data_IF_836116272636
#
_entry.id   IF_836116272636
#
_cell.length_a   1.000
_cell.length_b   1.000
_cell.length_c   1.000
_cell.angle_alpha   90.00
_cell.angle_beta   90.00
_cell.angle_gamma   90.00
#
_symmetry.space_group_name_H-M   'P 1'
#
loop_
_entity.id
_entity.type
_entity.pdbx_description
1 polymer ?
#
# COMPACT_ATOMS: atom_id res chain seq x y z
N UNK A 1 8.34 8.72 -14.39
CA UNK A 1 9.34 8.25 -13.21
C UNK A 1 9.13 6.93 -12.74
N UNK A 2 9.65 5.84 -12.70
CA UNK A 2 9.52 4.56 -12.17
C UNK A 2 9.21 4.44 -10.60
N UNK A 3 8.87 4.22 -9.84
CA UNK A 3 9.18 4.49 -8.25
C UNK A 3 9.94 3.53 -7.42
N UNK A 4 9.64 2.05 -8.03
CA UNK A 4 11.21 1.30 -7.73
C UNK A 4 12.18 1.23 -9.18
N UNK A 5 12.67 2.27 -9.55
CA UNK A 5 13.42 2.30 -10.74
C UNK A 5 14.55 2.21 -10.51
N UNK A 6 15.17 2.80 -9.17
CA UNK A 6 16.84 2.72 -9.06
C UNK A 6 16.96 1.31 -8.08
N UNK A 7 15.83 0.81 -6.97
CA UNK A 7 16.16 -0.52 -7.07
C UNK A 7 16.17 -1.71 -7.75
N UNK A 8 15.56 -1.45 -9.35
CA UNK A 8 15.61 -2.55 -9.70
C UNK A 8 16.93 -2.62 -11.03
N UNK A 9 17.18 -1.21 -10.88
CA UNK A 9 18.50 -1.68 -11.18
C UNK A 9 20.04 -2.49 -10.70
N UNK A 10 19.81 -1.89 -9.36
CA UNK A 10 20.41 -2.15 -8.05
C UNK A 10 20.18 -3.90 -8.34
N UNK A 11 19.10 -4.38 -8.34
CA UNK A 11 18.85 -5.56 -8.45
C UNK A 11 18.67 -6.31 -9.94
N UNK A 12 19.19 -5.62 -10.85
CA UNK A 12 19.96 -6.42 -11.93
C UNK A 12 21.08 -6.37 -12.06
N UNK A 13 21.50 -5.46 -11.30
CA UNK A 13 23.31 -5.77 -10.91
C UNK A 13 23.69 -6.81 -10.22
N UNK A 14 23.02 -6.54 -8.73
CA UNK A 14 23.07 -8.13 -8.24
C UNK A 14 22.72 -9.44 -9.23
N UNK A 15 21.96 -9.29 -9.71
CA UNK A 15 21.64 -10.79 -11.23
C UNK A 15 22.91 -10.73 -11.95
N UNK A 16 23.17 -9.66 -12.47
CA UNK A 16 24.78 -10.33 -13.33
C UNK A 16 26.13 -10.03 -12.44
N UNK A 17 26.35 -10.06 -11.94
CA UNK A 17 27.47 -9.95 -10.71
C UNK A 17 27.44 -11.32 -10.26
N UNK A 18 26.15 -12.09 -9.91
CA UNK A 18 26.08 -13.73 -9.72
C UNK A 18 25.38 -14.46 -10.22
N UNK A 19 25.38 -14.24 -11.79
CA UNK A 19 25.80 -14.79 -13.26
C UNK A 19 27.08 -15.26 -13.61
N UNK A 20 28.04 -14.23 -13.44
CA UNK A 20 29.40 -14.07 -13.77
C UNK A 20 30.43 -15.03 -12.59
N UNK A 21 30.05 -14.38 -11.01
CA UNK A 21 30.44 -15.05 -10.30
C UNK A 21 29.73 -15.52 -8.99
N UNK A 22 28.97 -16.93 -9.06
CA UNK A 22 27.61 -17.07 -8.13
C UNK A 22 27.96 -17.60 -7.24
N UNK A 23 27.51 -16.94 -6.17
CA UNK A 23 27.33 -17.46 -4.73
C UNK A 23 26.85 -18.57 -4.46
N UNK A 24 27.31 -19.30 -2.97
CA UNK A 24 26.39 -20.68 -2.60
C UNK A 24 24.93 -20.28 -2.34
N UNK A 25 24.05 -20.79 -3.29
CA UNK A 25 22.79 -20.48 -2.99
C UNK A 25 21.97 -19.28 -3.70
N UNK A 26 22.45 -18.66 -4.88
CA UNK A 26 22.08 -18.46 -5.61
C UNK A 26 20.95 -18.73 -6.42
N UNK A 27 20.34 -18.15 -7.12
CA UNK A 27 18.65 -18.77 -7.80
C UNK A 27 18.60 -17.89 -9.01
N UNK A 28 18.57 -17.94 -9.64
CA UNK A 28 18.83 -17.26 -11.38
C UNK A 28 17.17 -16.99 -11.31
N UNK A 29 16.23 -18.13 -11.32
CA UNK A 29 14.70 -18.20 -11.32
C UNK A 29 14.21 -16.79 -10.16
N UNK A 30 14.54 -17.33 -9.11
CA UNK A 30 14.12 -15.97 -8.04
C UNK A 30 15.02 -15.12 -8.21
N UNK A 31 15.32 -14.59 -8.80
CA UNK A 31 16.07 -12.87 -9.45
C UNK A 31 15.28 -12.57 -10.09
N UNK A 32 14.85 -13.88 -11.18
CA UNK A 32 14.18 -12.81 -12.14
C UNK A 32 12.74 -12.60 -12.21
N UNK A 33 12.04 -13.73 -11.11
CA UNK A 33 10.54 -13.46 -10.54
C UNK A 33 10.80 -12.41 -9.51
N UNK A 34 12.18 -11.83 -9.30
CA UNK A 34 11.96 -11.04 -8.07
C UNK A 34 12.08 -9.35 -9.14
N UNK A 35 12.53 -9.48 -10.25
CA UNK A 35 12.70 -8.33 -11.33
C UNK A 35 11.10 -8.10 -11.64
N UNK A 36 10.84 -8.98 -12.25
CA UNK A 36 9.36 -9.04 -12.55
C UNK A 36 8.43 -8.76 -11.45
N UNK A 37 8.53 -9.01 -9.91
CA UNK A 37 7.76 -8.31 -9.42
C UNK A 37 7.73 -7.23 -9.13
N UNK A 38 9.03 -6.51 -8.94
CA UNK A 38 9.40 -4.55 -8.54
C UNK A 38 8.89 -4.06 -9.72
N UNK A 39 8.58 -4.57 -11.42
CA UNK A 39 8.21 -3.97 -12.51
C UNK A 39 6.54 -3.92 -12.22
N UNK A 40 5.96 -5.21 -11.36
CA UNK A 40 4.29 -4.90 -11.37
C UNK A 40 4.35 -3.95 -9.98
N UNK A 41 5.06 -3.62 -8.76
CA UNK A 41 4.71 -2.90 -7.56
C UNK A 41 4.49 -1.65 -8.31
N UNK A 42 5.70 -1.22 -9.28
CA UNK A 42 5.56 -0.10 -9.95
C UNK A 42 4.56 0.16 -10.27
N UNK A 43 4.38 -0.67 -11.21
CA UNK A 43 2.54 -0.58 -12.14
C UNK A 43 1.35 -0.12 -10.86
N UNK A 44 1.41 -1.51 -9.85
CA UNK A 44 0.61 -1.18 -8.81
C UNK A 44 0.71 0.41 -7.90
N UNK A 45 1.79 0.24 -7.38
CA UNK A 45 2.03 1.92 -6.89
C UNK A 45 1.08 3.20 -7.93
N UNK A 46 1.25 2.72 -8.84
CA UNK A 46 1.08 3.90 -9.82
C UNK A 46 -0.33 4.07 -10.51
N UNK A 47 -1.02 2.82 -10.29
CA UNK A 47 -2.35 2.56 -10.48
C UNK A 47 -3.33 2.77 -8.95
N UNK A 48 -2.89 2.57 -7.81
CA UNK A 48 -2.90 3.31 -6.07
C UNK A 48 -2.86 4.68 -6.79
N UNK A 49 -2.17 5.02 -7.21
CA UNK A 49 -2.05 6.56 -6.47
C UNK A 49 -2.86 7.02 -7.40
N UNK A 50 -3.00 6.99 -8.66
CA UNK A 50 -3.87 7.37 -9.68
C UNK A 50 -5.74 7.59 -8.87
N UNK A 51 -5.86 6.38 -8.38
CA UNK A 51 -7.17 5.72 -7.89
C UNK A 51 -7.01 6.52 -6.41
N UNK A 52 -6.34 6.91 -5.62
CA UNK A 52 -6.53 7.06 -4.63
C UNK A 52 -6.30 8.95 -4.67
N UNK A 53 -6.05 9.39 -5.52
CA UNK A 53 -6.19 10.68 -5.60
C UNK A 53 -7.59 11.39 -6.02
N UNK A 54 -8.39 10.29 -6.79
CA UNK A 54 -9.64 10.33 -7.17
C UNK A 54 -10.72 10.62 -5.72
N UNK A 55 -10.51 9.67 -4.89
CA UNK A 55 -11.05 9.60 -3.58
C UNK A 55 -10.57 10.69 -2.82
N UNK A 56 -9.37 11.41 -3.00
CA UNK A 56 -8.92 12.63 -2.32
C UNK A 56 -9.67 13.76 -3.08
N UNK A 57 -9.54 14.17 -4.05
CA UNK A 57 -10.06 15.10 -4.41
C UNK A 57 -11.81 15.35 -4.18
N UNK A 58 -12.61 13.74 -4.73
CA UNK A 58 -13.93 14.16 -4.01
C UNK A 58 -14.17 14.38 -2.53
N UNK A 59 -13.31 13.46 -1.55
CA UNK A 59 -13.57 13.65 -0.19
C UNK A 59 -12.78 15.65 0.17
N UNK A 60 -11.91 16.22 -0.55
CA UNK A 60 -11.90 18.01 -0.65
C UNK A 60 -13.36 18.36 -1.07
N UNK A 61 -13.77 17.92 -2.05
CA UNK A 61 -15.09 18.58 -2.35
C UNK A 61 -16.22 18.47 -0.98
N UNK A 62 -16.61 17.05 -0.83
CA UNK A 62 -17.50 17.18 0.23
C UNK A 62 -16.66 17.99 1.78
N UNK A 63 -15.38 17.75 2.04
CA UNK A 63 -15.40 17.89 2.82
C UNK A 63 -15.72 19.77 3.05
N UNK A 64 -15.69 20.43 1.59
CA UNK A 64 -16.08 22.37 1.71
C UNK A 64 -17.32 22.23 1.86
N UNK A 65 -18.02 21.31 1.01
CA UNK A 65 -19.43 21.14 1.09
C UNK A 65 -20.03 21.29 2.65
N UNK A 66 -19.31 20.52 3.62
CA UNK A 66 -20.12 20.25 4.78
C UNK A 66 -19.72 21.38 5.41
N UNK A 67 -18.26 21.89 5.72
CA UNK A 67 -17.68 23.29 6.07
C UNK A 67 -19.09 24.40 6.02
N UNK A 68 -19.10 24.41 4.35
CA UNK A 68 -20.06 25.55 3.91
C UNK A 68 -21.10 25.41 5.06
N UNK A 69 -21.99 24.07 4.90
CA UNK A 69 -22.86 23.57 5.71
C UNK A 69 -23.36 24.34 7.01
N UNK A 70 -22.07 23.78 7.57
CA UNK A 70 -22.00 23.67 9.27
C UNK A 70 -21.64 25.51 9.60
N UNK A 71 -21.26 26.16 8.71
CA UNK A 71 -21.44 27.81 9.14
C UNK A 71 -22.18 28.29 8.57
N UNK A 72 -22.86 28.06 7.60
CA UNK A 72 -24.08 28.51 7.04
C UNK A 72 -25.33 28.04 8.13
N UNK A 73 -25.07 27.32 8.94
CA UNK A 73 -25.75 26.80 10.50
C UNK A 73 -26.00 27.78 11.50
N UNK A 74 -24.44 27.77 11.74
CA UNK A 74 -23.66 28.84 12.51
C UNK A 74 -24.19 30.33 12.38
N UNK A 75 -24.12 30.79 11.70
CA UNK A 75 -24.58 32.01 11.14
C UNK A 75 -26.28 32.37 11.22
N UNK A 76 -27.11 31.03 10.89
CA UNK A 76 -28.48 31.34 11.05
C UNK A 76 -29.09 30.87 12.50
N UNK A 77 -28.19 30.48 13.63
CA UNK A 77 -28.40 29.83 14.87
C UNK A 77 -29.65 28.52 14.15
N UNK A 78 -29.44 27.79 13.29
CA UNK A 78 -29.70 26.35 13.07
C UNK A 78 -28.88 24.94 13.53
N UNK A 79 -29.84 24.29 13.95
CA UNK A 79 -29.06 22.98 14.77
C UNK A 79 -28.54 22.39 13.74
N UNK A 80 -26.82 22.01 13.46
CA UNK A 80 -25.75 21.95 12.69
C UNK A 80 -26.33 20.26 12.27
N UNK A 81 -26.18 19.78 13.15
CA UNK A 81 -26.47 17.95 12.95
C UNK A 81 -27.92 17.79 12.16
N UNK A 82 -29.31 18.60 12.20
CA UNK A 82 -30.49 18.88 11.59
C UNK A 82 -30.08 18.84 10.39
N UNK A 83 -29.43 19.89 9.86
CA UNK A 83 -29.04 21.01 8.57
C UNK A 83 -28.39 19.24 7.83
N UNK A 84 -27.33 19.04 8.66
CA UNK A 84 -26.54 18.02 7.50
C UNK A 84 -27.84 16.95 7.41
N UNK A 85 -28.24 16.59 7.99
CA UNK A 85 -29.17 15.64 7.77
C UNK A 85 -30.12 15.64 6.82
N UNK A 86 -31.13 16.87 6.80
CA UNK A 86 -32.12 17.22 5.75
C UNK A 86 -31.70 17.63 4.58
N UNK A 87 -29.82 17.87 4.51
CA UNK A 87 -29.08 18.16 3.42
C UNK A 87 -28.18 16.83 3.25
N UNK A 88 -28.60 15.88 3.76
CA UNK A 88 -27.94 14.17 3.03
C UNK A 88 -27.70 13.82 1.46
N UNK A 89 -29.06 13.95 0.84
CA UNK A 89 -29.67 13.66 -0.06
C UNK A 89 -28.72 14.34 -1.69
N UNK A 90 -27.99 15.50 -0.78
CA UNK A 90 -27.58 16.67 -2.12
C UNK A 90 -25.92 15.98 -1.85
N UNK A 91 -25.25 15.07 -0.90
CA UNK A 91 -24.37 14.14 -1.25
C UNK A 91 -24.11 13.47 -1.84
N UNK A 92 -25.22 12.30 -2.04
CA UNK A 92 -25.36 11.78 -3.31
C UNK A 92 -24.97 12.05 -4.84
N UNK A 93 -26.04 13.36 -5.10
CA UNK A 93 -25.19 14.38 -6.22
C UNK A 93 -24.36 14.41 -6.29
N UNK A 94 -23.20 14.24 -5.60
CA UNK A 94 -22.04 14.49 -5.86
C UNK A 94 -20.98 13.42 -6.10
N UNK A 95 -21.98 12.66 -6.13
CA UNK A 95 -21.40 10.46 -6.66
C UNK A 95 -22.00 10.12 -7.78
N UNK A 96 -21.87 10.59 -8.74
CA UNK A 96 -21.56 9.03 -9.69
C UNK A 96 -21.15 7.71 -9.15
N UNK A 97 -22.49 7.51 -8.33
CA UNK A 97 -22.21 5.45 -7.40
C UNK A 97 -21.65 4.64 -8.46
N UNK A 98 -21.81 4.52 -9.70
CA UNK A 98 -21.26 3.36 -10.63
C UNK A 98 -19.77 3.69 -10.55
N UNK A 99 -19.24 4.99 -10.84
CA UNK A 99 -18.25 5.23 -11.27
C UNK A 99 -17.47 5.01 -9.41
N UNK A 100 -17.56 5.38 -8.75
CA UNK A 100 -17.50 5.33 -7.04
C UNK A 100 -16.92 3.67 -6.92
N UNK A 101 -17.96 3.08 -7.05
CA UNK A 101 -18.07 1.33 -6.84
C UNK A 101 -16.69 0.92 -7.19
N UNK A 102 -16.60 1.26 -9.07
CA UNK A 102 -15.86 0.94 -9.62
C UNK A 102 -14.39 1.53 -9.01
N UNK A 103 -13.95 2.92 -9.07
CA UNK A 103 -13.01 2.91 -8.56
C UNK A 103 -12.64 2.34 -7.24
N UNK A 104 -13.36 2.17 -6.09
CA UNK A 104 -13.03 1.44 -4.98
C UNK A 104 -12.88 -0.15 -4.97
N UNK A 105 -13.26 -0.51 -5.89
CA UNK A 105 -13.36 -2.28 -5.84
C UNK A 105 -11.69 -2.23 -6.64
N UNK A 106 -11.44 -1.51 -7.90
CA UNK A 106 -9.78 -1.31 -8.23
C UNK A 106 -8.88 -0.88 -7.38
N UNK A 107 -9.25 0.05 -6.32
CA UNK A 107 -8.47 0.38 -5.47
C UNK A 107 -8.12 -0.84 -4.32
N UNK A 108 -9.00 -1.68 -3.91
CA UNK A 108 -8.79 -2.22 -2.99
C UNK A 108 -8.21 -3.32 -3.52
N UNK A 109 -8.51 -4.16 -5.18
CA UNK A 109 -7.81 -5.35 -5.49
C UNK A 109 -6.11 -4.57 -5.99
N UNK A 110 -5.77 -3.33 -5.87
CA UNK A 110 -4.70 -3.16 -6.26
C UNK A 110 -3.77 -2.72 -5.20
N UNK A 111 -4.21 -2.33 -4.15
CA UNK A 111 -3.51 -2.07 -2.77
C UNK A 111 -3.37 -3.73 -2.26
N UNK A 112 -4.51 -4.77 -2.25
CA UNK A 112 -4.17 -6.06 -1.91
C UNK A 112 -3.38 -6.64 -3.05
N UNK A 113 -3.23 -6.90 -3.91
CA UNK A 113 -2.34 -7.11 -5.06
C UNK A 113 -0.86 -6.88 -4.52
N UNK A 114 -0.73 -5.10 -4.46
CA UNK A 114 0.87 -4.84 -4.26
C UNK A 114 1.53 -5.61 -2.53
N UNK A 115 0.70 -5.79 -1.84
CA UNK A 115 0.83 -6.75 -0.33
C UNK A 115 1.29 -7.54 -0.05
N UNK A 116 0.53 -8.49 -1.41
CA UNK A 116 0.84 -10.26 -1.89
C UNK A 116 2.05 -9.99 -2.31
N UNK A 117 2.25 -9.17 -3.39
CA UNK A 117 3.69 -9.61 -4.74
C UNK A 117 4.68 -8.83 -3.71
N UNK A 118 4.73 -7.69 -3.09
CA UNK A 118 5.69 -7.57 -1.92
C UNK A 118 6.10 -8.11 -0.96
N UNK A 119 5.24 -8.82 -0.40
CA UNK A 119 5.59 -9.93 0.45
C UNK A 119 6.59 -11.78 -0.14
N UNK A 120 5.54 -11.44 -1.62
CA UNK A 120 6.73 -12.75 -2.06
C UNK A 120 7.99 -12.50 -2.56
N UNK A 121 8.09 -11.33 -2.63
CA UNK A 121 9.67 -10.42 -3.08
C UNK A 121 10.38 -10.85 -1.94
N UNK A 122 9.90 -10.24 -1.20
CA UNK A 122 10.76 -10.30 0.51
C UNK A 122 10.73 -11.77 1.25
N UNK A 123 10.08 -12.88 0.49
CA UNK A 123 10.58 -13.85 1.12
C UNK A 123 11.76 -14.53 -0.10
N UNK A 124 11.94 -14.40 -1.18
CA UNK A 124 12.57 -14.22 -2.35
C UNK A 124 13.73 -13.92 -2.00
N UNK A 125 13.87 -12.45 -1.26
CA UNK A 125 15.46 -12.10 -0.78
C UNK A 125 15.34 -12.02 0.42
N UNK A 126 14.90 -12.70 1.52
CA UNK A 126 15.25 -13.48 2.25
C UNK A 126 16.06 -14.80 2.35
N UNK A 127 15.33 -15.58 1.15
CA UNK A 127 16.05 -16.84 0.72
C UNK A 127 16.23 -16.89 0.01
N UNK A 128 17.16 -15.68 -0.62
CA UNK A 128 18.31 -15.65 -1.63
C UNK A 128 19.53 -15.55 -0.86
N UNK A 129 20.48 -16.03 -1.62
CA UNK A 129 21.88 -15.78 -1.27
C UNK A 129 22.55 -14.45 -0.85
N UNK A 130 23.20 -13.97 -0.39
CA UNK A 130 23.69 -13.39 -0.70
C UNK A 130 23.34 -11.54 0.44
N UNK A 131 21.95 -11.40 -0.24
CA UNK A 131 20.87 -10.41 0.64
C UNK A 131 20.48 -10.95 1.73
N UNK A 132 20.35 -11.91 2.05
CA UNK A 132 20.56 -12.56 3.75
C UNK A 132 18.80 -12.17 4.37
N UNK A 133 19.27 -13.65 5.27
CA UNK A 133 17.74 -13.21 6.27
C UNK A 133 17.17 -12.07 7.30
N UNK A 134 18.40 -11.27 7.14
CA UNK A 134 18.03 -10.14 8.15
C UNK A 134 17.21 -9.46 7.15
N UNK A 135 16.90 -9.35 6.26
CA UNK A 135 16.20 -8.40 5.32
C UNK A 135 14.59 -8.70 5.58
N UNK A 136 13.62 -7.27 5.86
CA UNK A 136 12.40 -6.93 6.63
C UNK A 136 11.58 -5.51 5.91
N UNK A 137 10.44 -6.27 6.38
CA UNK A 137 9.56 -4.75 6.12
C UNK A 137 8.53 -5.15 6.47
N UNK A 138 8.52 -4.52 8.17
CA UNK A 138 7.51 -4.89 8.96
C UNK A 138 5.96 -4.53 8.66
N UNK A 139 5.60 -3.11 7.50
CA UNK A 139 4.73 -3.46 7.09
C UNK A 139 4.21 -4.09 5.65
N UNK A 140 4.90 -4.50 5.42
CA UNK A 140 4.36 -5.63 4.24
C UNK A 140 4.13 -6.79 5.07
N UNK A 141 4.73 -7.28 5.91
CA UNK A 141 4.64 -8.88 6.41
C UNK A 141 3.51 -8.42 7.48
N UNK A 142 3.36 -7.19 8.17
CA UNK A 142 1.99 -7.06 9.05
C UNK A 142 1.06 -6.86 8.57
N UNK A 143 0.96 -6.28 7.49
CA UNK A 143 -0.62 -6.19 6.53
C UNK A 143 -0.80 -7.20 5.92
N UNK A 144 -0.20 -8.07 5.35
CA UNK A 144 0.03 -9.20 4.73
C UNK A 144 -0.68 -10.41 6.13
N UNK A 145 0.11 -10.59 7.13
CA UNK A 145 -0.21 -11.55 8.00
C UNK A 145 -1.42 -11.49 9.25
N UNK A 146 -1.96 -10.00 9.29
CA UNK A 146 -2.67 -9.69 10.22
C UNK A 146 -4.12 -9.23 9.58
N UNK A 147 -3.84 -8.02 8.24
CA UNK A 147 -5.17 -7.68 7.51
C UNK A 147 -5.71 -8.50 6.26
N UNK A 148 -4.38 -9.64 5.86
CA UNK A 148 -4.94 -10.31 4.45
C UNK A 148 -5.45 -11.78 4.47
N UNK A 149 -4.07 -12.21 5.69
CA UNK A 149 -4.13 -13.55 5.70
C UNK A 149 -4.32 -13.76 6.90
N UNK A 150 -5.50 -14.70 7.59
CA UNK A 150 -5.86 -14.92 8.82
C UNK A 150 -4.93 -16.22 9.50
N UNK A 151 -4.61 -15.87 10.52
CA UNK A 151 -4.01 -16.47 11.18
C UNK A 151 -4.69 -17.55 11.61
N UNK A 152 -5.11 -17.87 11.10
CA UNK A 152 -6.16 -20.32 11.52
C UNK A 152 -6.31 -20.15 12.50
N UNK A 153 -7.00 -19.08 13.36
CA UNK A 153 -7.59 -19.04 14.83
C UNK A 153 -8.77 -18.64 15.22
N UNK A 154 -9.25 -17.37 14.49
CA UNK A 154 -10.45 -17.19 14.66
C UNK A 154 -11.14 -16.91 13.70
N UNK A 155 -12.80 -17.66 13.93
CA UNK A 155 -13.70 -17.50 12.31
C UNK A 155 -13.94 -16.27 11.91
N UNK A 156 -13.90 -15.94 10.84
CA UNK A 156 -14.30 -14.98 9.56
C UNK A 156 -13.57 -13.79 10.07
N UNK A 157 -13.04 -12.92 9.79
CA UNK A 157 -12.50 -11.52 10.23
C UNK A 157 -12.50 -10.67 8.96
N UNK A 158 -13.03 -10.70 8.31
CA UNK A 158 -12.71 -10.17 6.82
C UNK A 158 -12.38 -8.55 6.62
N UNK A 159 -11.14 -8.04 5.39
CA UNK A 159 -10.88 -6.97 5.28
C UNK A 159 -12.78 -6.01 5.66
N UNK A 160 -12.81 -5.45 6.61
CA UNK A 160 -14.27 -4.78 6.17
C UNK A 160 -13.94 -3.39 6.06
N UNK A 161 -13.20 -2.86 6.16
CA UNK A 161 -12.95 -1.21 5.69
C UNK A 161 -11.45 -1.00 4.94
N UNK A 162 -11.67 0.20 4.00
CA UNK A 162 -10.49 0.91 3.52
C UNK A 162 -10.44 2.23 3.46
N UNK A 163 -9.89 2.79 4.60
CA UNK A 163 -9.34 4.27 4.44
C UNK A 163 -8.58 4.62 3.43
N UNK A 164 -9.44 5.78 2.51
CA UNK A 164 -9.16 5.90 1.20
C UNK A 164 -9.12 7.89 1.43
N UNK A 165 -8.55 8.41 -0.21
CA UNK A 165 -8.30 9.61 0.18
C UNK A 165 -7.26 10.34 0.86
N UNK A 166 -6.08 10.21 1.62
CA UNK A 166 -5.30 10.69 2.08
C UNK A 166 -4.36 10.53 1.03
N UNK A 167 -3.39 11.75 0.52
CA UNK A 167 -2.31 11.45 -0.58
C UNK A 167 -1.49 11.06 0.36
N UNK A 168 -0.41 11.30 1.77
CA UNK A 168 0.44 11.41 1.91
C UNK A 168 0.57 9.57 2.32
N UNK A 169 -0.23 8.82 2.83
CA UNK A 169 -0.39 7.45 3.45
C UNK A 169 -1.20 6.43 2.06
N UNK A 170 -1.52 6.87 1.45
CA UNK A 170 -2.38 6.08 0.47
C UNK A 170 -3.58 5.30 1.22
N UNK A 171 -4.41 3.99 0.47
CA UNK A 171 -4.94 3.63 0.70
C UNK A 171 -4.70 2.69 2.26
N UNK A 172 -5.51 2.53 3.42
CA UNK A 172 -4.94 1.67 4.89
C UNK A 172 -6.19 0.68 4.11
N UNK A 173 -5.82 -0.18 4.89
CA UNK A 173 -6.51 -1.42 5.14
C UNK A 173 -6.79 -1.37 6.83
N UNK A 174 -7.91 -1.77 6.61
CA UNK A 174 -8.57 -1.91 8.76
C UNK A 174 -9.28 -3.35 8.64
N UNK A 175 -8.70 -3.75 9.92
CA UNK A 175 -9.60 -4.78 10.16
C UNK A 175 -11.37 -5.17 10.37
N UNK A 176 -11.96 -3.61 10.51
CA UNK A 176 -12.99 -3.86 11.23
C UNK A 176 -13.36 -3.86 12.52
N UNK A 177 -12.67 -4.83 13.28
CA UNK A 177 -12.77 -5.40 14.81
C UNK A 177 -11.54 -4.04 15.43
N UNK A 178 -12.45 -3.10 16.07
CA UNK A 178 -11.55 -1.80 17.05
C UNK A 178 -10.43 -3.02 17.46
N UNK A 179 -10.79 -4.26 18.16
CA UNK A 179 -9.67 -4.69 18.89
C UNK A 179 -8.03 -5.21 18.24
N UNK A 180 -8.67 -5.07 16.90
CA UNK A 180 -7.34 -6.36 16.11
C UNK A 180 -6.68 -4.69 15.51
N UNK A 181 -7.51 -3.75 15.26
CA UNK A 181 -6.83 -2.27 15.04
C UNK A 181 -6.51 -1.39 15.79
N UNK A 182 -6.81 -1.60 16.63
CA UNK A 182 -5.38 -1.30 18.23
C UNK A 182 -4.47 -1.96 18.25
N UNK A 183 -4.10 -3.49 17.92
CA UNK A 183 -3.10 -4.22 18.33
C UNK A 183 -2.00 -3.94 16.81
N UNK A 184 -2.52 -3.23 15.79
CA UNK A 184 -1.88 -2.98 14.50
C UNK A 184 -2.78 -2.46 13.33
N UNK A 185 -2.41 -1.25 13.59
CA UNK A 185 -3.11 -0.05 12.73
C UNK A 185 -1.99 -0.07 11.23
N UNK A 186 -2.18 -0.33 9.91
CA UNK A 186 -1.98 -0.18 9.01
C UNK A 186 -1.67 1.67 8.99
N UNK A 187 -0.40 1.92 8.34
CA UNK A 187 0.57 3.45 8.33
C UNK A 187 -0.39 3.94 7.06
N UNK A 188 -0.26 3.23 6.21
CA UNK A 188 -0.93 2.76 4.94
C UNK A 188 -0.15 2.53 3.49
N UNK A 189 -0.64 2.26 2.45
CA UNK A 189 0.13 1.24 1.81
C UNK A 189 1.71 2.53 1.11
N UNK A 190 1.62 3.99 0.96
CA UNK A 190 2.81 4.24 0.46
C UNK A 190 3.92 4.41 1.48
N UNK A 191 3.44 4.62 2.86
CA UNK A 191 4.24 4.67 3.98
C UNK A 191 5.01 3.24 3.49
N UNK A 192 4.34 2.44 3.88
CA UNK A 192 4.74 0.58 3.95
C UNK A 192 5.58 0.50 2.33
N UNK A 193 5.36 0.58 1.20
CA UNK A 193 5.78 0.75 0.23
C UNK A 193 7.46 1.83 0.40
N UNK A 194 7.25 2.42 0.99
CA UNK A 194 8.59 3.66 0.84
C UNK A 194 9.02 2.80 2.19
N UNK A 195 9.00 2.03 2.85
CA UNK A 195 9.60 1.51 3.86
C UNK A 195 10.07 -0.02 3.18
N UNK A 196 9.15 -0.42 2.60
CA UNK A 196 10.11 -1.68 1.77
C UNK A 196 11.30 -1.32 0.83
N UNK A 197 11.05 -0.16 0.22
CA UNK A 197 11.38 0.22 -0.88
C UNK A 197 12.91 0.60 -0.47
N UNK A 198 12.88 1.43 0.57
CA UNK A 198 14.33 1.55 1.45
C UNK A 198 15.48 0.48 1.85
N UNK A 199 14.62 -0.25 2.58
CA UNK A 199 14.87 -1.61 2.83
C UNK A 199 15.98 -2.12 1.82
N UNK A 200 15.19 -2.50 0.78
CA UNK A 200 15.78 -3.24 -0.35
C UNK A 200 16.87 -2.66 -0.92
N UNK A 201 16.77 -1.51 -0.99
CA UNK A 201 17.95 -0.31 -1.73
C UNK A 201 19.10 -0.88 -0.78
N UNK A 202 19.02 -0.86 0.45
CA UNK A 202 19.67 -0.66 2.05
C UNK A 202 20.98 -2.15 1.54
N UNK A 203 19.93 -2.94 1.55
CA UNK A 203 20.54 -4.61 1.42
C UNK A 203 21.59 -4.51 -0.07
N UNK A 204 20.80 -4.44 -0.76
CA UNK A 204 21.29 -3.88 -2.58
C UNK A 204 22.67 -3.49 -2.10
N UNK A 205 22.58 -2.40 -1.82
CA UNK A 205 23.68 -1.36 -2.09
C UNK A 205 24.96 -2.16 -0.40
N UNK A 206 24.72 -3.02 0.29
CA UNK A 206 25.71 -3.44 1.49
C UNK A 206 26.04 -4.92 0.92
N UNK A 207 25.36 -5.36 -0.02
CA UNK A 207 26.03 -6.53 -1.19
C UNK A 207 27.05 -6.29 -1.80
N UNK A 208 26.59 -5.26 -2.35
CA UNK A 208 27.99 -4.65 -3.60
C UNK A 208 29.08 -4.14 -2.67
N UNK A 209 29.08 -3.73 -1.72
CA UNK A 209 30.11 -2.98 -0.72
C UNK A 209 30.66 -4.30 0.05
N UNK A 210 30.25 -5.38 0.39
CA UNK A 210 30.61 -6.75 0.66
C UNK A 210 31.68 -7.45 -0.77
N UNK A 211 31.57 -7.18 -1.81
CA UNK A 211 31.96 -7.77 -2.45
C UNK A 211 33.18 -6.71 -2.80
N UNK A 212 33.15 -6.09 -2.38
CA UNK A 212 35.65 -5.26 -2.83
C UNK A 212 35.85 -5.08 -1.50
N UNK A 213 35.60 -5.96 -0.79
CA UNK A 213 36.33 -6.03 0.71
C UNK A 213 36.76 -7.63 -0.01
#
# INVERSE_FOLDING_TARGET
MFYFSYVYKLYEKYKTENLENPIEGFHLGYTIDGLEILEQLDYLIKETTILNNFFFDRNEVLTNKINNWMEYSRENNINSKKYLIQNYHKISEISDYKKFEEMLFKTKLYAEMFYYKAFRLRNIIRYSAGLGKSFESKGIRNVRNILIEHPEKSGLEYIHTFGLGVKEFGPILKSGNQYNDSKFKDPGLFINASEFKTNLEKILINYKNKKLL
#
